data_IF_861448549788
#
_entry.id   IF_861448549788
#
_cell.length_a   1.000
_cell.length_b   1.000
_cell.length_c   1.000
_cell.angle_alpha   90.00
_cell.angle_beta   90.00
_cell.angle_gamma   90.00
#
_symmetry.space_group_name_H-M   'P 1'
#
loop_
_entity.id
_entity.type
_entity.pdbx_description
1 polymer ?
#
# COMPACT_ATOMS: atom_id res chain seq x y z
N UNK A 1 71.43 -10.75 -20.72
CA UNK A 1 71.20 -9.50 -18.97
C UNK A 1 69.76 -9.35 -19.76
N UNK A 2 68.68 -9.99 -18.75
CA UNK A 2 68.27 -9.41 -17.40
C UNK A 2 66.98 -8.42 -18.01
N UNK A 3 65.61 -7.80 -17.51
CA UNK A 3 64.92 -8.71 -16.57
C UNK A 3 63.72 -8.48 -17.14
N UNK A 4 62.78 -9.35 -17.40
CA UNK A 4 61.21 -9.22 -17.22
C UNK A 4 60.98 -9.06 -15.63
N UNK A 5 59.89 -8.30 -15.72
CA UNK A 5 59.18 -7.90 -14.28
C UNK A 5 57.82 -7.62 -14.07
N UNK A 6 56.80 -8.51 -13.12
CA UNK A 6 55.47 -8.19 -13.49
C UNK A 6 54.75 -7.60 -13.08
N UNK A 7 53.27 -7.29 -12.91
CA UNK A 7 52.15 -7.41 -12.21
C UNK A 7 52.00 -5.35 -12.11
N UNK A 8 50.97 -4.90 -12.21
CA UNK A 8 49.45 -6.18 -11.76
C UNK A 8 47.85 -5.68 -12.44
N UNK A 9 46.75 -5.98 -12.69
CA UNK A 9 45.44 -6.52 -12.87
C UNK A 9 44.40 -5.47 -11.79
N UNK A 10 43.54 -4.76 -12.39
CA UNK A 10 42.15 -4.61 -11.82
C UNK A 10 41.32 -5.47 -10.48
N UNK A 11 41.07 -5.41 -9.61
CA UNK A 11 40.24 -6.25 -9.15
C UNK A 11 39.03 -6.79 -9.63
N UNK A 12 38.91 -8.05 -9.97
CA UNK A 12 37.83 -8.54 -10.55
C UNK A 12 36.80 -9.16 -8.92
N UNK A 13 35.69 -8.60 -9.30
CA UNK A 13 34.26 -8.86 -8.41
C UNK A 13 34.39 -10.46 -8.47
N UNK A 14 34.71 -10.58 -7.31
CA UNK A 14 33.80 -11.72 -6.50
C UNK A 14 33.20 -11.48 -5.48
N UNK A 15 32.09 -11.56 -5.27
CA UNK A 15 31.35 -11.64 -4.19
C UNK A 15 29.73 -12.19 -4.43
N UNK A 16 29.25 -13.03 -5.19
CA UNK A 16 27.95 -13.85 -5.45
C UNK A 16 28.69 -15.28 -5.51
N UNK A 17 28.47 -16.12 -4.87
CA UNK A 17 28.58 -17.84 -4.85
C UNK A 17 28.88 -18.45 -3.63
N UNK A 18 28.64 -17.47 -2.26
CA UNK A 18 28.71 -18.38 -0.85
C UNK A 18 27.48 -18.29 -0.19
N UNK A 19 26.44 -18.05 -1.20
CA UNK A 19 25.19 -18.22 0.25
C UNK A 19 23.97 -19.02 -0.18
N UNK A 20 24.45 -20.39 -1.64
CA UNK A 20 23.51 -21.20 -1.87
C UNK A 20 23.74 -22.82 -1.43
N UNK A 21 24.85 -23.27 -0.89
CA UNK A 21 24.88 -24.38 -0.03
C UNK A 21 24.08 -24.54 1.01
N UNK A 22 23.71 -23.97 2.04
CA UNK A 22 23.16 -23.14 3.05
C UNK A 22 21.70 -23.91 3.32
N UNK A 23 20.96 -23.45 2.26
CA UNK A 23 19.36 -23.44 1.46
C UNK A 23 18.55 -24.46 1.46
N UNK A 24 19.40 -25.32 1.02
CA UNK A 24 19.17 -26.96 0.26
C UNK A 24 18.66 -28.07 0.88
N UNK A 25 18.57 -27.63 2.69
CA UNK A 25 18.60 -28.55 3.96
C UNK A 25 16.97 -27.61 4.49
N UNK A 26 16.41 -27.16 4.41
CA UNK A 26 15.27 -26.58 4.86
C UNK A 26 13.80 -26.63 4.11
N UNK A 27 14.19 -26.47 2.70
CA UNK A 27 13.13 -26.99 2.06
C UNK A 27 12.86 -28.51 1.71
N UNK A 28 13.32 -29.61 2.20
CA UNK A 28 13.47 -30.55 1.70
C UNK A 28 12.35 -31.80 2.77
N UNK A 29 11.59 -30.68 4.17
CA UNK A 29 11.03 -31.00 4.99
C UNK A 29 9.68 -31.05 4.63
N UNK A 30 8.91 -30.02 4.00
CA UNK A 30 7.20 -29.74 3.06
C UNK A 30 7.28 -30.33 1.95
N UNK A 31 7.72 -31.40 0.92
CA UNK A 31 7.42 -31.46 -0.35
C UNK A 31 6.49 -33.02 -0.08
N UNK A 32 6.79 -33.54 1.14
CA UNK A 32 6.31 -35.10 1.46
C UNK A 32 4.23 -35.20 1.73
N UNK A 33 3.84 -34.22 1.71
CA UNK A 33 2.37 -34.57 1.97
C UNK A 33 1.17 -33.83 0.96
N UNK A 34 1.59 -32.84 0.36
CA UNK A 34 1.03 -32.12 -0.04
C UNK A 34 0.16 -32.45 -0.96
N UNK A 35 0.34 -33.58 -2.32
CA UNK A 35 -0.26 -33.98 -3.55
C UNK A 35 -1.81 -34.25 -2.69
N UNK A 36 -1.69 -35.07 -1.81
CA UNK A 36 -3.28 -35.32 -1.60
C UNK A 36 -4.17 -34.46 -0.83
N UNK A 37 -3.51 -33.30 -0.46
CA UNK A 37 -4.28 -32.03 0.31
C UNK A 37 -4.87 -31.31 -0.79
N UNK A 38 -4.38 -31.25 -1.99
CA UNK A 38 -4.68 -29.96 -3.31
C UNK A 38 -5.92 -29.92 -3.42
N UNK A 39 -6.73 -31.45 -3.68
CA UNK A 39 -8.08 -32.14 -3.95
C UNK A 39 -8.97 -31.44 -3.04
N UNK A 40 -8.90 -31.10 -2.01
CA UNK A 40 -9.86 -31.65 -0.65
C UNK A 40 -10.57 -30.12 -0.44
N UNK A 41 -11.78 -30.00 -0.15
CA UNK A 41 -12.37 -28.93 0.08
C UNK A 41 -11.85 -28.22 1.34
N UNK A 42 -11.56 -26.80 1.13
CA UNK A 42 -11.14 -26.00 2.39
C UNK A 42 -12.30 -26.03 3.50
N UNK A 43 -12.22 -25.98 4.83
CA UNK A 43 -12.58 -25.98 5.53
C UNK A 43 -12.68 -24.31 6.47
N UNK A 44 -13.69 -23.58 6.52
CA UNK A 44 -14.28 -23.39 8.04
C UNK A 44 -13.38 -23.09 9.00
N UNK A 45 -12.55 -21.78 8.66
CA UNK A 45 -11.57 -21.76 10.07
C UNK A 45 -12.10 -20.71 10.86
N UNK A 46 -11.80 -21.15 12.16
CA UNK A 46 -12.66 -20.59 13.17
C UNK A 46 -12.50 -19.17 13.32
N UNK A 47 -13.50 -18.34 13.75
CA UNK A 47 -13.08 -16.91 14.02
C UNK A 47 -12.29 -16.49 15.10
N UNK A 48 -11.16 -15.62 14.70
CA UNK A 48 -9.82 -15.54 16.04
C UNK A 48 -8.87 -16.32 15.46
N UNK A 49 -8.60 -17.25 14.84
CA UNK A 49 -7.30 -18.33 14.65
C UNK A 49 -5.76 -17.07 14.62
N UNK A 50 -5.57 -17.77 15.73
CA UNK A 50 -3.86 -17.33 16.42
C UNK A 50 -3.15 -18.88 16.06
N UNK A 51 -3.24 -19.77 15.29
CA UNK A 51 -2.86 -20.62 14.69
C UNK A 51 -1.51 -20.34 14.20
N UNK A 52 -1.46 -19.57 13.00
CA UNK A 52 -0.45 -18.91 12.67
C UNK A 52 -0.38 -17.17 12.94
N UNK A 53 0.33 -16.51 12.62
CA UNK A 53 0.67 -15.07 11.97
C UNK A 53 0.35 -15.07 10.98
N UNK A 54 0.27 -14.05 10.23
CA UNK A 54 0.08 -13.73 8.64
C UNK A 54 0.84 -12.34 8.16
N UNK A 55 1.38 -12.56 7.13
CA UNK A 55 2.27 -11.51 6.78
C UNK A 55 1.27 -10.63 5.87
N UNK A 56 1.75 -9.67 5.42
CA UNK A 56 1.08 -8.73 4.26
C UNK A 56 1.47 -9.36 2.90
N UNK A 57 0.27 -8.92 1.90
CA UNK A 57 0.72 -9.29 0.54
C UNK A 57 1.02 -8.18 -0.23
N UNK A 58 2.25 -7.81 -0.89
CA UNK A 58 2.36 -6.99 -1.42
C UNK A 58 1.98 -6.20 -2.51
N UNK A 59 1.75 -5.11 -2.38
CA UNK A 59 1.25 -4.06 -3.24
C UNK A 59 0.72 -4.35 -4.51
N UNK A 60 2.05 -4.94 -4.94
CA UNK A 60 2.36 -5.11 -6.80
C UNK A 60 2.23 -6.42 -6.95
N UNK A 61 1.51 -7.19 -6.05
CA UNK A 61 1.17 -8.85 -6.34
C UNK A 61 0.05 -8.85 -7.12
N UNK A 62 0.31 -9.91 -8.16
CA UNK A 62 -1.18 -10.19 -9.11
C UNK A 62 -1.92 -10.92 -8.24
N UNK A 63 -1.97 -11.19 -7.19
CA UNK A 63 -3.01 -11.23 -6.33
C UNK A 63 -3.83 -10.55 -6.15
N UNK A 64 -4.18 -9.06 -6.29
CA UNK A 64 -5.02 -8.20 -6.26
C UNK A 64 -5.73 -8.35 -7.64
N UNK A 65 -5.10 -8.68 -8.50
CA UNK A 65 -5.90 -8.16 -9.74
C UNK A 65 -6.54 -9.77 -10.10
N UNK A 66 -6.34 -11.10 -9.11
CA UNK A 66 -7.04 -11.64 -9.91
C UNK A 66 -8.35 -11.71 -8.44
N UNK A 67 -7.97 -11.58 -7.54
CA UNK A 67 -9.16 -11.47 -6.20
C UNK A 67 -10.13 -10.33 -7.11
N UNK A 68 -9.90 -9.10 -7.30
CA UNK A 68 -10.34 -8.06 -8.24
C UNK A 68 -11.17 -8.79 -8.95
N UNK A 69 -10.82 -9.47 -10.13
CA UNK A 69 -11.99 -10.51 -11.14
C UNK A 69 -13.17 -11.28 -10.34
N UNK A 70 -12.14 -12.05 -9.68
CA UNK A 70 -13.40 -12.80 -8.77
C UNK A 70 -14.36 -12.23 -7.67
N UNK A 71 -14.31 -11.17 -7.22
CA UNK A 71 -14.88 -9.91 -7.03
C UNK A 71 -15.56 -9.44 -7.74
N UNK A 72 -15.42 -8.60 -8.86
CA UNK A 72 -16.45 -8.34 -10.48
C UNK A 72 -17.13 -9.38 -10.61
N UNK A 73 -16.78 -10.78 -10.88
CA UNK A 73 -17.80 -11.69 -11.44
C UNK A 73 -18.78 -12.12 -10.06
N UNK A 74 -18.09 -11.65 -9.00
CA UNK A 74 -19.30 -12.27 -7.82
C UNK A 74 -19.19 -13.38 -7.14
N UNK A 75 -17.84 -13.58 -7.27
CA UNK A 75 -17.55 -15.11 -6.33
C UNK A 75 -16.55 -14.56 -4.88
N UNK A 76 -16.28 -13.20 -4.90
CA UNK A 76 -16.30 -12.96 -3.56
C UNK A 76 -16.46 -11.68 -3.46
N UNK A 77 -17.02 -11.74 -1.97
CA UNK A 77 -17.68 -10.37 -1.14
C UNK A 77 -17.02 -10.09 -0.08
N UNK A 78 -16.14 -10.88 0.65
CA UNK A 78 -15.75 -10.79 2.22
C UNK A 78 -14.72 -9.84 2.09
N UNK A 79 -13.95 -9.38 0.41
CA UNK A 79 -12.98 -8.40 0.34
C UNK A 79 -12.89 -6.84 0.47
N UNK A 80 -12.02 -6.43 1.32
CA UNK A 80 -12.38 -4.78 1.41
C UNK A 80 -11.32 -4.43 0.52
N UNK A 81 -11.73 -3.87 -0.46
CA UNK A 81 -11.02 -3.51 -1.51
C UNK A 81 -10.31 -1.89 -1.39
N UNK A 82 -11.05 -1.23 -0.78
CA UNK A 82 -10.85 0.14 -0.60
C UNK A 82 -9.38 0.11 0.96
N UNK A 83 -8.83 -1.13 1.23
CA UNK A 83 -7.86 -1.48 2.63
C UNK A 83 -7.31 -2.08 1.68
N UNK A 84 -6.06 -1.73 1.90
CA UNK A 84 -4.27 -2.89 1.26
C UNK A 84 -3.76 -2.34 2.04
N UNK A 85 -2.75 -3.14 2.23
CA UNK A 85 -2.23 -4.46 1.95
C UNK A 85 -3.15 -5.42 2.75
N UNK A 86 -3.54 -6.46 1.71
CA UNK A 86 -4.42 -7.48 2.58
C UNK A 86 -3.09 -8.39 3.42
N UNK A 87 -3.74 -9.16 4.69
CA UNK A 87 -2.79 -10.15 4.62
C UNK A 87 -3.26 -11.88 4.27
N UNK A 88 -1.92 -12.51 4.46
CA UNK A 88 -2.13 -13.75 3.46
C UNK A 88 -3.22 -14.68 4.42
N UNK A 89 -3.67 -14.44 5.50
CA UNK A 89 -4.79 -14.87 6.16
C UNK A 89 -6.00 -14.21 5.97
N UNK A 90 -5.87 -13.39 5.73
CA UNK A 90 -7.23 -12.53 5.24
C UNK A 90 -7.43 -13.29 3.78
N UNK A 91 -6.94 -13.14 2.97
CA UNK A 91 -6.51 -13.95 1.51
C UNK A 91 -7.53 -15.13 1.57
N UNK A 92 -6.84 -16.33 2.40
CA UNK A 92 -7.39 -18.21 2.80
C UNK A 92 -8.76 -17.66 3.35
N UNK A 93 -9.05 -16.70 4.29
CA UNK A 93 -10.31 -16.58 4.47
C UNK A 93 -11.78 -16.32 3.69
N UNK A 94 -11.09 -15.57 2.85
CA UNK A 94 -12.00 -14.83 1.23
C UNK A 94 -12.02 -16.18 0.29
N UNK A 95 -11.12 -16.96 -0.03
CA UNK A 95 -10.83 -17.83 -0.48
C UNK A 95 -12.03 -18.92 -0.11
N UNK A 96 -11.73 -19.50 0.97
CA UNK A 96 -12.62 -20.29 1.76
C UNK A 96 -14.07 -20.42 2.02
N UNK A 97 -14.89 -18.87 1.80
CA UNK A 97 -15.94 -18.27 1.78
C UNK A 97 -16.42 -18.70 0.36
N UNK A 98 -15.45 -19.00 -0.53
CA UNK A 98 -16.01 -18.69 -1.90
C UNK A 98 -15.76 -20.38 -1.93
N UNK A 99 -15.37 -21.28 -1.37
CA UNK A 99 -15.04 -22.87 -1.64
C UNK A 99 -16.48 -23.44 -2.82
N UNK A 100 -17.23 -23.35 -1.28
CA UNK A 100 -18.84 -23.92 -1.91
C UNK A 100 -19.38 -23.13 -3.53
N UNK A 101 -18.94 -22.08 -4.42
CA UNK A 101 -19.13 -21.88 -5.15
C UNK A 101 -18.09 -22.65 -6.44
N UNK A 102 -17.04 -23.20 -6.01
CA UNK A 102 -16.26 -23.77 -7.02
C UNK A 102 -16.54 -25.55 -6.90
N UNK A 103 -17.54 -26.09 -5.57
CA UNK A 103 -17.50 -27.48 -5.94
C UNK A 103 -18.12 -27.96 -6.94
N UNK A 104 -19.04 -27.33 -7.71
CA UNK A 104 -19.80 -27.60 -8.88
C UNK A 104 -19.35 -27.07 -9.97
N UNK A 105 -19.47 -27.54 -10.58
CA UNK A 105 -19.07 -26.81 -12.37
C UNK A 105 -19.00 -25.59 -12.28
N UNK A 106 -18.50 -24.22 -12.39
CA UNK A 106 -18.70 -23.00 -12.17
C UNK A 106 -18.89 -22.80 -13.51
N UNK A 107 -20.27 -22.07 -13.65
CA UNK A 107 -20.43 -21.58 -15.21
C UNK A 107 -19.58 -20.68 -15.95
N UNK A 108 -18.42 -20.38 -15.10
CA UNK A 108 -17.02 -19.26 -15.61
C UNK A 108 -15.76 -19.82 -15.81
N UNK A 109 -15.14 -20.85 -16.79
CA UNK A 109 -13.80 -20.84 -16.46
C UNK A 109 -12.71 -20.40 -16.27
N UNK A 110 -13.11 -19.49 -16.19
CA UNK A 110 -11.45 -18.36 -15.95
C UNK A 110 -11.68 -17.68 -15.07
N UNK A 111 -13.01 -17.79 -13.76
CA UNK A 111 -13.44 -17.90 -12.69
C UNK A 111 -12.49 -19.01 -11.89
N UNK A 112 -12.59 -20.44 -12.52
CA UNK A 112 -12.10 -21.57 -11.61
C UNK A 112 -10.49 -21.52 -12.08
N UNK A 113 -10.32 -21.12 -13.10
CA UNK A 113 -8.30 -21.05 -13.13
C UNK A 113 -7.84 -20.02 -11.97
N UNK A 114 -8.96 -18.43 -12.30
CA UNK A 114 -8.12 -17.79 -11.17
C UNK A 114 -8.14 -18.37 -9.28
N UNK A 115 -9.53 -18.79 -9.24
CA UNK A 115 -9.77 -19.98 -7.76
C UNK A 115 -8.57 -20.36 -7.58
N UNK A 116 -8.24 -21.45 -8.34
CA UNK A 116 -7.38 -22.52 -8.10
C UNK A 116 -5.82 -22.04 -8.21
N UNK A 117 -5.70 -20.84 -9.40
CA UNK A 117 -4.20 -20.55 -8.63
C UNK A 117 -3.95 -19.92 -7.60
N UNK A 118 -5.06 -19.33 -7.20
CA UNK A 118 -5.04 -18.32 -5.96
C UNK A 118 -5.18 -19.48 -4.56
N UNK A 119 -6.16 -20.65 -4.63
CA UNK A 119 -5.87 -21.91 -3.80
C UNK A 119 -4.43 -22.21 -3.54
N UNK A 120 -3.68 -22.53 -4.39
CA UNK A 120 -2.44 -22.73 -4.99
C UNK A 120 -1.62 -22.26 -3.93
N UNK A 121 -1.15 -20.71 -4.15
CA UNK A 121 -0.55 -19.54 -3.88
C UNK A 121 -1.01 -20.04 -2.24
N UNK A 122 -1.95 -19.69 -2.08
CA UNK A 122 -2.64 -19.90 -0.26
C UNK A 122 -2.41 -21.44 0.53
N UNK A 123 -2.22 -21.89 -0.21
CA UNK A 123 -2.52 -23.61 0.14
C UNK A 123 -1.79 -23.38 1.35
N UNK A 124 -0.27 -23.09 1.14
CA UNK A 124 0.85 -23.46 2.69
C UNK A 124 -0.09 -22.57 3.65
N UNK A 125 -0.67 -21.65 3.57
CA UNK A 125 -1.18 -20.14 4.65
C UNK A 125 -2.63 -21.43 5.21
N UNK A 126 -3.04 -21.89 4.48
CA UNK A 126 -4.11 -22.73 4.41
C UNK A 126 -3.77 -23.92 5.93
N UNK A 127 -2.56 -24.58 5.69
CA UNK A 127 -2.42 -25.80 6.18
C UNK A 127 -1.69 -25.22 7.35
N UNK A 128 -1.08 -24.01 7.50
CA UNK A 128 -0.59 -23.61 8.86
C UNK A 128 -1.69 -22.90 9.64
N UNK A 129 -2.64 -22.54 9.42
CA UNK A 129 -3.70 -22.19 9.97
C UNK A 129 -4.68 -23.06 10.47
N UNK A 130 -5.12 -24.47 9.94
CA UNK A 130 -5.36 -25.71 10.19
C UNK A 130 -4.75 -26.40 11.50
N UNK A 131 -3.62 -26.42 10.98
CA UNK A 131 -2.29 -27.48 12.59
C UNK A 131 -3.11 -27.41 13.68
N UNK A 132 -2.90 -28.47 14.45
CA UNK A 132 -3.54 -27.85 15.87
C UNK A 132 -1.80 -27.87 16.81
N UNK A 133 -1.13 -27.70 16.00
CA UNK A 133 -0.13 -27.35 16.60
C UNK A 133 0.64 -26.03 15.87
N UNK A 134 1.46 -25.25 16.66
CA UNK A 134 2.35 -24.22 15.33
C UNK A 134 3.23 -24.87 14.97
N UNK A 135 3.64 -24.90 13.89
CA UNK A 135 4.82 -25.42 13.07
C UNK A 135 5.61 -24.22 12.33
N UNK A 136 6.96 -24.17 12.33
CA UNK A 136 7.94 -23.00 11.89
C UNK A 136 7.75 -23.04 10.29
N UNK A 137 7.65 -22.27 9.94
CA UNK A 137 7.38 -21.31 8.48
C UNK A 137 8.42 -20.94 8.04
N UNK A 138 9.72 -20.89 6.99
CA UNK A 138 10.37 -19.49 6.72
C UNK A 138 10.65 -19.95 4.80
N UNK A 139 10.32 -19.05 4.32
CA UNK A 139 10.38 -19.06 2.85
C UNK A 139 11.19 -17.94 2.12
N UNK A 140 11.63 -17.99 1.11
CA UNK A 140 11.96 -16.59 0.28
C UNK A 140 10.53 -16.61 -0.59
N UNK A 141 9.81 -15.36 -0.18
CA UNK A 141 8.77 -15.42 -0.82
C UNK A 141 9.23 -15.09 -2.40
N UNK A 142 9.82 -14.58 -3.03
CA UNK A 142 9.98 -13.45 -4.30
C UNK A 142 11.74 -13.03 -4.23
N UNK A 143 12.13 -13.33 -5.46
CA UNK A 143 13.38 -12.73 -6.21
C UNK A 143 13.13 -12.07 -7.46
N UNK A 144 13.30 -11.10 -7.81
CA UNK A 144 12.60 -10.40 -9.44
C UNK A 144 13.77 -9.35 -9.46
N UNK A 145 13.58 -9.11 -10.93
CA UNK A 145 14.70 -8.27 -11.57
C UNK A 145 14.04 -7.26 -12.34
N UNK A 146 13.95 -5.99 -12.15
CA UNK A 146 13.10 -4.80 -12.96
C UNK A 146 14.58 -4.10 -13.84
N UNK A 147 14.44 -4.29 -15.10
CA UNK A 147 15.26 -2.97 -16.34
C UNK A 147 14.39 -2.07 -17.13
N UNK A 148 14.43 -0.97 -16.70
CA UNK A 148 13.81 0.15 -17.61
C UNK A 148 14.62 1.37 -18.06
N UNK A 149 14.40 1.06 -19.54
CA UNK A 149 15.07 2.41 -20.29
C UNK A 149 14.22 3.79 -20.25
N UNK A 150 14.35 4.66 -19.82
CA UNK A 150 13.82 5.92 -19.98
C UNK A 150 14.67 6.69 -21.78
N UNK A 151 14.06 6.68 -22.01
CA UNK A 151 14.39 8.23 -23.26
C UNK A 151 13.90 9.68 -22.78
N UNK A 152 14.87 10.32 -23.06
CA UNK A 152 14.85 11.66 -22.54
C UNK A 152 14.58 12.23 -20.66
N UNK A 153 14.21 13.56 -20.08
CA UNK A 153 14.28 13.89 -19.27
C UNK A 153 12.51 13.19 -18.48
N UNK A 154 12.75 12.14 -17.60
CA UNK A 154 11.68 11.97 -16.65
C UNK A 154 10.89 13.20 -16.15
N UNK A 155 9.45 13.26 -15.78
CA UNK A 155 9.07 13.68 -14.97
C UNK A 155 9.40 13.70 -13.52
N UNK A 156 9.94 14.23 -12.35
CA UNK A 156 9.93 13.47 -10.76
C UNK A 156 9.95 14.29 -9.92
N UNK A 157 9.33 14.97 -10.58
CA UNK A 157 8.67 16.09 -8.81
C UNK A 157 7.07 16.07 -9.04
N UNK A 158 6.50 15.53 -8.14
CA UNK A 158 5.44 15.10 -7.75
C UNK A 158 4.36 16.15 -7.19
N UNK A 159 5.25 17.72 -6.56
CA UNK A 159 4.85 18.41 -6.07
C UNK A 159 4.12 19.49 -7.14
N UNK A 160 5.13 19.92 -8.29
CA UNK A 160 5.04 20.59 -9.27
C UNK A 160 5.04 20.26 -10.55
N UNK A 161 5.45 19.15 -11.21
CA UNK A 161 5.39 18.64 -12.46
C UNK A 161 4.48 17.59 -12.57
N UNK A 162 4.44 16.52 -11.62
CA UNK A 162 4.15 15.70 -12.18
C UNK A 162 4.85 14.08 -11.74
N UNK A 163 4.51 13.16 -12.56
CA UNK A 163 5.65 12.11 -12.38
C UNK A 163 5.34 10.90 -13.68
N UNK A 164 6.46 10.28 -13.96
CA UNK A 164 6.81 9.28 -15.36
C UNK A 164 6.12 8.05 -14.69
N UNK A 165 6.75 7.38 -13.68
CA UNK A 165 6.29 6.44 -12.75
C UNK A 165 5.94 6.93 -11.15
N UNK A 166 3.91 5.95 -11.15
CA UNK A 166 3.55 5.99 -10.54
C UNK A 166 3.49 4.99 -9.34
N UNK A 167 3.17 5.12 -7.76
CA UNK A 167 2.76 4.06 -7.33
C UNK A 167 4.31 2.76 -7.48
N UNK A 168 5.32 3.77 -7.58
CA UNK A 168 6.67 3.04 -7.72
C UNK A 168 7.44 3.28 -6.26
N UNK A 169 6.69 3.68 -4.63
CA UNK A 169 7.31 3.22 -3.94
C UNK A 169 8.86 4.57 -3.34
N UNK A 170 8.24 5.62 -4.34
CA UNK A 170 9.08 6.57 -4.29
C UNK A 170 10.75 6.24 -4.38
N UNK A 171 10.99 4.98 -5.57
CA UNK A 171 12.32 4.87 -5.98
C UNK A 171 12.94 5.96 -6.94
N UNK A 172 14.25 6.19 -7.05
CA UNK A 172 14.97 7.02 -7.73
C UNK A 172 14.71 6.67 -9.23
N UNK A 173 14.23 7.44 -10.37
CA UNK A 173 14.17 7.16 -11.35
C UNK A 173 15.25 8.21 -12.13
N UNK A 174 15.79 8.26 -13.58
CA UNK A 174 16.09 9.19 -14.23
C UNK A 174 16.33 8.62 -15.81
N UNK A 175 16.85 9.52 -16.63
CA UNK A 175 17.10 9.39 -18.53
C UNK A 175 18.16 8.71 -18.29
N UNK A 176 18.02 7.29 -18.82
CA UNK A 176 18.73 6.19 -19.24
C UNK A 176 18.42 4.89 -18.73
N UNK A 177 19.34 4.35 -18.01
CA UNK A 177 19.12 2.77 -17.54
C UNK A 177 18.79 2.91 -16.22
N UNK A 178 17.49 2.67 -15.45
CA UNK A 178 17.15 2.19 -14.32
C UNK A 178 17.10 0.35 -13.79
N UNK A 179 17.79 0.11 -12.82
CA UNK A 179 17.73 -0.90 -12.80
C UNK A 179 17.16 -1.56 -11.02
N UNK A 180 16.77 -2.36 -11.07
CA UNK A 180 16.23 -2.78 -9.59
C UNK A 180 16.61 -4.18 -9.61
N UNK A 181 17.26 -4.71 -8.17
CA UNK A 181 16.87 -6.41 -7.96
C UNK A 181 16.31 -6.17 -6.79
N UNK A 182 15.30 -6.96 -6.29
CA UNK A 182 14.87 -7.76 -5.28
C UNK A 182 15.07 -8.73 -4.83
N UNK A 183 14.32 -9.17 -3.45
CA UNK A 183 14.71 -10.12 -2.70
C UNK A 183 12.82 -9.79 -1.76
N UNK A 184 11.85 -10.68 -1.15
CA UNK A 184 11.24 -10.70 0.05
C UNK A 184 11.76 -12.39 0.65
N UNK A 185 11.58 -12.29 1.88
CA UNK A 185 11.59 -13.23 2.80
C UNK A 185 10.16 -13.11 3.62
N UNK A 186 9.73 -14.41 4.44
CA UNK A 186 8.93 -14.17 5.15
C UNK A 186 9.44 -15.47 6.05
N UNK A 187 8.65 -15.40 7.38
CA UNK A 187 8.77 -16.53 8.47
C UNK A 187 7.47 -16.39 9.56
N UNK A 188 6.81 -17.61 9.61
CA UNK A 188 5.66 -17.42 10.55
C UNK A 188 6.02 -18.98 11.79
N UNK A 189 5.86 -18.07 13.00
CA UNK A 189 5.58 -19.42 14.03
C UNK A 189 4.63 -19.17 15.25
N UNK A 190 3.46 -20.09 15.31
CA UNK A 190 2.23 -19.80 16.18
C UNK A 190 1.78 -18.10 15.67
N UNK A 191 1.39 -17.55 16.70
CA UNK A 191 0.58 -16.05 16.15
C UNK A 191 1.50 -14.89 15.83
N UNK A 192 2.39 -15.52 15.53
CA UNK A 192 3.90 -14.70 15.25
C UNK A 192 4.25 -14.36 13.43
N UNK A 193 4.73 -13.53 12.59
CA UNK A 193 5.15 -13.43 11.64
C UNK A 193 6.27 -12.03 11.64
N UNK A 194 7.27 -12.30 10.73
CA UNK A 194 8.56 -11.45 10.22
C UNK A 194 8.07 -11.58 8.76
N UNK A 195 7.79 -10.36 8.09
CA UNK A 195 8.37 -9.95 6.63
C UNK A 195 9.39 -9.22 6.08
N UNK A 196 10.06 -9.29 5.24
CA UNK A 196 11.23 -8.15 5.11
C UNK A 196 11.14 -8.41 3.04
N UNK A 197 11.13 -7.16 3.06
CA UNK A 197 11.64 -6.74 1.42
C UNK A 197 12.09 -6.01 1.32
N UNK A 198 13.48 -5.91 0.69
CA UNK A 198 14.37 -4.85 0.04
C UNK A 198 14.66 -5.53 -1.23
N UNK A 199 15.58 -3.75 -1.80
CA UNK A 199 16.17 -3.94 -3.50
C UNK A 199 17.78 -3.45 -3.45
N UNK A 200 18.64 -3.56 -4.60
CA UNK A 200 19.20 -3.14 -5.06
C UNK A 200 18.89 -2.24 -5.83
N UNK A 201 18.94 -0.94 -6.04
CA UNK A 201 18.20 0.13 -6.91
C UNK A 201 19.73 1.11 -7.80
N UNK A 202 19.33 1.27 -8.61
CA UNK A 202 20.47 1.77 -9.65
C UNK A 202 19.60 2.79 -10.56
N UNK A 203 19.76 3.92 -10.34
CA UNK A 203 19.62 5.14 -10.75
C UNK A 203 20.30 5.66 -12.07
N UNK A 204 20.58 6.66 -13.01
CA UNK A 204 21.45 7.39 -13.05
C UNK A 204 21.18 8.68 -12.92
N UNK A 205 22.51 9.73 -12.73
CA UNK A 205 22.15 11.33 -12.29
C UNK A 205 21.40 12.30 -13.27
N UNK A 206 20.99 13.40 -12.46
CA UNK A 206 20.54 14.08 -13.55
C UNK A 206 21.20 15.85 -12.68
N UNK A 207 21.87 16.39 -14.18
CA UNK A 207 21.54 17.88 -14.34
C UNK A 207 20.81 18.59 -13.26
N UNK A 208 21.47 19.67 -12.60
CA UNK A 208 20.23 20.68 -11.55
C UNK A 208 19.22 20.78 -12.62
N UNK A 209 17.82 21.24 -11.86
CA UNK A 209 17.23 22.04 -12.64
C UNK A 209 17.46 23.33 -13.29
N UNK A 210 17.24 23.75 -14.43
CA UNK A 210 17.24 24.99 -15.09
C UNK A 210 16.89 26.20 -13.97
N UNK A 211 17.45 27.34 -13.94
CA UNK A 211 17.50 28.25 -13.11
C UNK A 211 15.72 28.86 -13.24
N UNK A 212 15.11 28.88 -14.78
CA UNK A 212 13.56 29.64 -14.77
C UNK A 212 12.86 28.16 -13.77
N UNK A 213 12.77 26.97 -14.33
CA UNK A 213 11.86 25.98 -12.94
C UNK A 213 12.91 26.00 -11.85
N UNK A 214 13.47 26.09 -10.94
CA UNK A 214 13.87 26.67 -9.98
C UNK A 214 13.21 27.93 -9.49
N UNK A 215 13.42 28.96 -10.29
CA UNK A 215 12.58 30.16 -9.83
C UNK A 215 10.92 30.24 -9.84
N UNK A 216 10.85 29.33 -10.64
CA UNK A 216 8.64 28.93 -10.71
C UNK A 216 8.59 28.17 -9.65
N UNK A 217 9.42 26.88 -9.13
CA UNK A 217 9.19 26.31 -7.81
C UNK A 217 9.29 26.97 -6.68
N UNK A 218 10.13 27.80 -6.12
CA UNK A 218 10.50 29.07 -5.70
C UNK A 218 9.34 29.91 -5.65
N UNK A 219 8.99 30.58 -6.55
CA UNK A 219 7.76 31.26 -6.29
C UNK A 219 6.21 30.34 -6.32
N UNK A 220 6.14 29.18 -6.63
CA UNK A 220 4.87 28.23 -6.34
C UNK A 220 4.89 28.08 -4.72
N UNK A 221 5.77 28.07 -4.27
CA UNK A 221 6.31 27.44 -2.70
C UNK A 221 6.41 28.44 -1.47
N UNK A 222 6.33 29.65 -2.45
CA UNK A 222 6.95 30.74 -1.53
C UNK A 222 7.73 30.69 -0.71
N UNK A 223 8.89 29.77 -0.95
CA UNK A 223 10.14 29.69 -0.66
C UNK A 223 11.39 30.63 -1.48
N UNK A 224 12.63 30.61 -0.64
CA UNK A 224 14.16 31.32 -1.28
C UNK A 224 14.31 30.19 -2.70
N UNK A 225 14.67 30.93 -4.13
CA UNK A 225 15.67 30.42 -4.63
C UNK A 225 16.53 29.21 -4.51
N UNK A 226 16.32 28.22 -4.10
CA UNK A 226 17.36 26.64 -3.92
C UNK A 226 18.29 27.17 -5.16
N UNK A 227 19.54 26.56 -4.32
CA UNK A 227 20.62 26.56 -5.61
C UNK A 227 20.52 25.34 -6.27
N UNK A 228 21.32 25.41 -7.61
CA UNK A 228 21.13 24.46 -8.54
C UNK A 228 22.07 23.54 -8.03
N UNK A 229 21.06 22.14 -7.67
CA UNK A 229 21.92 21.36 -6.65
C UNK A 229 22.22 19.46 -8.26
N UNK A 230 22.82 19.20 -8.01
CA UNK A 230 22.67 18.00 -8.95
C UNK A 230 22.70 16.61 -8.41
N UNK A 231 21.57 15.79 -8.98
CA UNK A 231 21.26 14.13 -8.25
C UNK A 231 21.93 13.60 -8.19
N UNK A 232 23.28 13.23 -7.64
CA UNK A 232 23.85 12.35 -8.21
C UNK A 232 23.35 11.04 -8.51
N UNK A 233 24.17 9.60 -9.13
CA UNK A 233 23.49 8.23 -9.95
C UNK A 233 23.36 8.04 -8.55
N UNK A 234 22.56 6.74 -8.39
CA UNK A 234 21.69 6.29 -6.92
C UNK A 234 22.42 4.75 -7.53
N UNK A 235 22.39 4.20 -6.37
CA UNK A 235 23.53 3.15 -6.41
C UNK A 235 22.96 2.57 -5.02
N UNK A 236 22.38 1.72 -4.27
CA UNK A 236 21.95 1.76 -2.77
C UNK A 236 21.49 0.45 -2.58
N UNK A 237 21.45 -0.58 -1.47
CA UNK A 237 20.34 -1.51 -0.49
C UNK A 237 19.23 -0.29 -0.25
N UNK A 238 17.82 -0.60 -0.91
CA UNK A 238 16.86 0.21 -0.02
C UNK A 238 16.11 -1.03 0.53
N UNK A 239 15.14 -0.46 1.83
CA UNK A 239 14.16 -1.62 2.25
C UNK A 239 12.70 -0.88 2.37
N UNK A 240 12.33 -1.88 1.50
CA UNK A 240 10.62 -1.64 0.71
C UNK A 240 9.31 -1.60 2.25
N UNK A 241 9.75 -3.11 2.58
CA UNK A 241 8.97 -3.38 4.03
C UNK A 241 9.87 -4.25 4.74
N UNK A 242 9.48 -4.43 6.05
CA UNK A 242 10.01 -5.29 7.40
C UNK A 242 9.29 -4.77 8.44
N UNK A 243 8.52 -6.06 8.54
CA UNK A 243 7.28 -6.34 9.62
C UNK A 243 7.90 -7.18 10.53
N UNK A 244 7.84 -7.13 11.87
CA UNK A 244 7.40 -7.94 13.02
C UNK A 244 5.65 -7.79 13.41
N UNK A 245 5.08 -8.68 13.16
CA UNK A 245 3.57 -8.44 13.43
C UNK A 245 3.45 -10.03 14.44
N UNK A 246 1.95 -9.72 14.65
CA UNK A 246 1.05 -10.97 16.03
C UNK A 246 0.01 -10.63 15.27
N UNK A 247 -0.71 -11.96 15.03
CA UNK A 247 -2.21 -12.56 15.35
C UNK A 247 -2.52 -12.38 16.62
N UNK A 248 -3.53 -11.46 16.72
CA UNK A 248 -4.21 -11.58 18.01
C UNK A 248 -5.62 -11.28 17.86
N UNK A 249 -6.47 -12.36 17.39
CA UNK A 249 -8.48 -12.56 17.86
C UNK A 249 -8.77 -11.41 16.81
N UNK A 250 -8.32 -11.98 15.60
CA UNK A 250 -8.31 -11.41 14.04
C UNK A 250 -7.61 -10.14 13.62
N UNK A 251 -6.81 -9.75 14.54
CA UNK A 251 -6.38 -8.41 14.10
C UNK A 251 -4.93 -8.50 14.15
N UNK A 252 -4.22 -8.00 13.11
CA UNK A 252 -2.65 -8.14 12.68
C UNK A 252 -2.14 -6.85 13.41
N UNK A 253 -1.16 -7.18 14.27
CA UNK A 253 -0.28 -6.36 15.20
C UNK A 253 0.66 -6.12 14.40
N UNK A 254 1.24 -5.14 13.73
CA UNK A 254 2.67 -4.81 13.16
C UNK A 254 3.51 -3.86 13.96
N UNK A 255 4.81 -3.83 13.85
CA UNK A 255 5.54 -2.79 13.59
C UNK A 255 6.77 -2.85 13.10
N UNK A 256 7.31 -2.11 12.65
CA UNK A 256 8.00 -1.80 11.03
C UNK A 256 7.60 -0.77 9.79
N UNK A 257 8.58 -0.80 8.71
CA UNK A 257 8.43 -0.06 7.57
C UNK A 257 7.44 -1.14 6.74
N UNK A 258 6.06 -0.33 6.47
CA UNK A 258 5.34 -1.00 6.24
C UNK A 258 4.33 -0.23 4.70
N UNK A 259 4.22 -0.54 3.94
CA UNK A 259 3.57 -0.23 2.62
C UNK A 259 1.75 -0.10 2.60
N UNK A 260 1.03 0.75 2.22
CA UNK A 260 -0.61 0.89 2.53
C UNK A 260 -0.82 1.35 0.89
N UNK A 261 -2.26 1.17 1.21
CA UNK A 261 -2.99 1.80 0.32
C UNK A 261 -4.71 2.02 0.40
N UNK A 262 -4.78 2.93 0.43
CA UNK A 262 -6.27 3.43 0.70
C UNK A 262 -7.08 4.26 -0.13
N UNK A 263 -7.89 3.09 -0.51
CA UNK A 263 -8.89 3.66 -1.51
C UNK A 263 -8.97 2.64 -2.58
N UNK A 264 -10.37 2.32 -3.62
CA UNK A 264 -10.69 1.79 -4.50
C UNK A 264 -10.22 1.80 -5.38
N UNK A 265 -9.51 2.86 -5.86
CA UNK A 265 -8.51 3.14 -7.41
C UNK A 265 -7.34 2.71 -7.07
N UNK A 266 -6.88 2.51 -8.84
CA UNK A 266 -5.64 2.05 -9.04
C UNK A 266 -4.80 2.72 -9.65
N UNK A 267 -5.13 3.81 -10.05
CA UNK A 267 -4.05 4.87 -10.43
C UNK A 267 -3.29 6.19 -9.61
N UNK A 268 -3.36 5.72 -8.47
CA UNK A 268 -3.43 6.42 -7.01
C UNK A 268 -4.51 6.92 -5.78
N UNK A 269 -4.42 6.02 -5.02
CA UNK A 269 -5.23 6.63 -3.82
C UNK A 269 -4.67 7.77 -2.93
N UNK A 270 -6.06 8.74 -2.61
CA UNK A 270 -6.02 10.16 -2.59
C UNK A 270 -5.59 10.53 -1.03
N UNK A 271 -5.60 9.50 0.08
CA UNK A 271 -5.13 9.24 1.09
C UNK A 271 -3.73 8.58 1.70
N UNK A 272 -3.87 7.89 0.88
CA UNK A 272 -2.41 7.31 1.19
C UNK A 272 -2.28 5.95 0.05
N UNK A 273 -1.20 6.11 -0.56
CA UNK A 273 -0.69 5.04 -1.26
C UNK A 273 0.84 4.44 -1.47
N UNK A 274 0.88 3.74 -2.26
CA UNK A 274 2.52 3.76 -2.11
C UNK A 274 3.50 4.09 -3.43
N UNK A 275 2.75 5.75 -3.17
CA UNK A 275 3.59 7.13 -4.66
C UNK A 275 4.64 7.16 -3.54
N UNK A 276 4.66 7.37 -2.31
CA UNK A 276 6.02 7.95 -1.18
C UNK A 276 6.78 6.70 -0.81
N UNK A 277 8.09 6.26 -0.52
CA UNK A 277 8.46 5.28 0.32
C UNK A 277 7.82 4.99 1.38
N UNK A 278 7.32 4.02 2.13
CA UNK A 278 6.94 3.52 3.18
C UNK A 278 6.95 3.75 4.25
N UNK A 279 6.97 3.97 5.06
CA UNK A 279 7.23 5.04 6.64
C UNK A 279 7.18 3.72 7.64
N UNK A 280 7.95 3.84 8.92
CA UNK A 280 7.94 3.04 9.85
C UNK A 280 6.83 3.20 10.69
N UNK A 281 6.06 1.85 11.25
CA UNK A 281 4.52 2.50 11.71
C UNK A 281 4.78 1.54 12.69
N UNK A 282 3.35 1.53 13.90
CA UNK A 282 3.32 0.59 14.79
C UNK A 282 1.70 0.72 13.72
N UNK A 283 1.01 -0.55 13.69
CA UNK A 283 -0.06 -0.20 12.69
C UNK A 283 -1.22 -1.79 13.07
N UNK A 284 -2.30 -2.03 13.46
CA UNK A 284 -3.19 -2.91 14.03
C UNK A 284 -4.33 -2.47 12.70
N UNK A 285 -4.20 -3.81 11.80
CA UNK A 285 -4.93 -4.32 11.28
C UNK A 285 -6.02 -5.20 11.12
N UNK A 286 -6.96 -5.64 10.30
CA UNK A 286 -8.11 -6.33 10.34
C UNK A 286 -7.80 -7.47 9.76
N UNK A 287 -7.12 -8.59 10.05
CA UNK A 287 -7.40 -10.61 9.46
C UNK A 287 -8.76 -10.75 8.83
N UNK A 288 -9.66 -10.67 9.49
CA UNK A 288 -11.18 -10.79 8.83
C UNK A 288 -12.05 -9.40 9.76
N UNK A 289 -13.22 -9.43 8.65
CA UNK A 289 -13.60 -8.09 9.47
C UNK A 289 -14.20 -8.35 10.75
N UNK A 290 -15.17 -7.91 11.13
CA UNK A 290 -15.69 -7.78 12.75
C UNK A 290 -17.23 -7.33 12.26
N UNK A 291 -18.05 -7.98 12.71
CA UNK A 291 -19.53 -8.20 13.11
C UNK A 291 -19.73 -7.59 14.55
N UNK A 292 -19.88 -6.20 14.84
CA UNK A 292 -20.51 -5.49 15.92
C UNK A 292 -21.75 -5.53 16.17
N UNK A 293 -22.78 -5.81 16.90
CA UNK A 293 -24.41 -5.54 17.55
C UNK A 293 -24.82 -4.66 17.10
N UNK A 294 -26.09 -4.51 16.63
CA UNK A 294 -26.56 -3.45 16.18
C UNK A 294 -26.00 -2.67 14.78
N UNK A 295 -25.14 -2.48 14.88
CA UNK A 295 -23.87 -1.83 13.81
C UNK A 295 -23.91 -2.31 12.79
N UNK A 296 -23.60 -4.00 12.98
CA UNK A 296 -23.60 -4.57 11.56
C UNK A 296 -24.93 -4.88 11.07
N UNK A 297 -26.15 -4.46 11.83
CA UNK A 297 -27.12 -5.00 11.14
C UNK A 297 -27.54 -4.03 10.12
N UNK A 298 -27.21 -2.57 10.33
CA UNK A 298 -27.55 -1.87 9.56
C UNK A 298 -26.46 -1.52 8.67
N UNK A 299 -25.03 -1.34 9.19
CA UNK A 299 -23.87 -1.02 7.79
C UNK A 299 -22.92 -2.21 7.39
N UNK A 300 -23.25 -3.28 7.97
CA UNK A 300 -22.86 -5.01 8.05
C UNK A 300 -21.52 -4.78 8.58
N UNK A 301 -20.59 -6.10 8.02
CA UNK A 301 -19.14 -6.19 8.76
C UNK A 301 -18.62 -4.33 8.60
N UNK A 302 -17.69 -4.59 9.33
CA UNK A 302 -16.81 -3.62 9.36
C UNK A 302 -15.32 -4.49 9.70
N UNK A 303 -14.26 -3.25 8.62
CA UNK A 303 -12.94 -3.69 8.57
C UNK A 303 -12.68 -2.10 9.36
N UNK A 304 -11.30 -2.31 9.98
CA UNK A 304 -10.32 -1.06 10.65
C UNK A 304 -9.01 -1.68 9.76
N UNK A 305 -8.59 -0.11 9.62
CA UNK A 305 -6.83 0.08 9.70
C UNK A 305 -6.75 1.16 10.40
N UNK A 306 -5.69 1.11 11.60
CA UNK A 306 -4.95 2.04 12.35
C UNK A 306 -3.49 2.19 12.69
N UNK A 307 -3.02 3.33 12.76
CA UNK A 307 -1.46 3.54 12.59
C UNK A 307 -0.83 4.65 13.38
N UNK A 308 -0.33 4.53 13.68
CA UNK A 308 0.90 5.93 14.06
C UNK A 308 2.44 5.96 13.60
N UNK A 309 3.12 6.72 12.66
CA UNK A 309 4.26 6.14 12.62
C UNK A 309 5.55 7.86 11.92
N UNK A 310 6.23 7.64 12.19
CA UNK A 310 7.60 8.60 11.89
C UNK A 310 7.54 9.30 10.76
N UNK A 311 7.80 10.51 9.80
CA UNK A 311 7.91 10.46 9.04
C UNK A 311 9.26 10.74 8.75
N UNK A 312 9.71 10.88 7.27
CA UNK A 312 11.39 11.36 7.15
C UNK A 312 11.05 12.32 5.97
N UNK A 313 12.41 12.78 5.47
CA UNK A 313 12.53 13.60 4.62
C UNK A 313 11.73 15.18 4.42
N UNK A 314 11.19 15.31 5.50
CA UNK A 314 10.42 16.36 5.59
C UNK A 314 11.13 17.50 6.44
N UNK A 315 11.42 19.19 6.25
CA UNK A 315 11.46 19.87 6.24
C UNK A 315 11.24 20.81 7.24
N UNK A 316 9.91 21.03 7.29
CA UNK A 316 9.27 22.16 7.89
C UNK A 316 7.83 21.31 8.98
N UNK A 317 7.94 20.76 9.80
CA UNK A 317 8.99 20.38 10.86
C UNK A 317 9.74 19.63 9.82
N UNK A 318 11.28 19.46 10.82
CA UNK A 318 11.78 17.80 10.47
C UNK A 318 10.85 16.82 11.17
N UNK A 319 10.79 15.52 10.32
CA UNK A 319 10.56 14.24 11.40
C UNK A 319 9.02 14.44 11.96
N UNK A 320 8.61 14.91 11.25
CA UNK A 320 6.95 14.94 12.12
C UNK A 320 6.22 13.35 12.35
N UNK A 321 5.17 13.38 12.58
CA UNK A 321 4.40 11.80 13.03
C UNK A 321 2.99 12.05 12.04
N UNK A 322 2.87 10.74 11.28
CA UNK A 322 1.68 10.72 10.81
C UNK A 322 0.57 9.78 11.68
N UNK A 323 -0.67 9.74 12.10
CA UNK A 323 -1.81 9.09 12.60
C UNK A 323 -2.70 9.22 11.29
N UNK A 324 -3.44 7.67 11.21
CA UNK A 324 -4.26 7.11 10.34
C UNK A 324 -5.55 6.35 11.19
N UNK A 325 -6.90 6.39 10.85
CA UNK A 325 -7.90 5.87 11.05
C UNK A 325 -8.55 5.65 9.98
N UNK A 326 -8.88 4.27 9.32
CA UNK A 326 -9.72 3.82 8.47
C UNK A 326 -10.84 3.33 8.86
N UNK A 327 -12.27 3.12 8.57
CA UNK A 327 -13.30 2.19 9.02
C UNK A 327 -14.39 2.09 7.45
N UNK A 328 -13.92 1.22 7.13
CA UNK A 328 -14.97 0.22 6.26
C UNK A 328 -15.97 -0.53 6.56
N UNK A 329 -17.15 -0.23 5.40
CA UNK A 329 -18.35 -0.77 6.16
C UNK A 329 -19.40 -2.02 4.91
N UNK A 330 -19.48 -2.75 4.53
CA UNK A 330 -20.11 -3.44 3.31
C UNK A 330 -22.14 -3.60 3.78
N UNK A 331 -22.28 -3.06 3.59
CA UNK A 331 -23.98 -3.13 4.29
C UNK A 331 -24.64 -4.12 3.15
N UNK A 332 -24.07 -4.41 1.82
CA UNK A 332 -24.63 -5.54 1.40
C UNK A 332 -23.25 -5.55 0.63
N UNK A 333 -23.44 -6.61 -0.19
CA UNK A 333 -22.43 -7.83 -1.30
C UNK A 333 -21.60 -6.66 -2.02
N UNK A 334 -22.83 -6.31 -2.39
CA UNK A 334 -22.49 -5.23 -3.81
C UNK A 334 -22.39 -3.39 -3.56
N UNK A 335 -22.28 -3.62 -2.02
CA UNK A 335 -21.54 -1.95 -1.59
C UNK A 335 -20.58 -1.86 -0.66
N UNK A 336 -19.29 -1.44 -0.95
CA UNK A 336 -18.88 -1.07 0.19
C UNK A 336 -18.68 0.47 -0.01
N UNK A 337 -18.20 1.24 1.69
CA UNK A 337 -18.11 2.63 1.71
C UNK A 337 -16.84 2.71 3.00
N UNK A 338 -16.26 3.56 3.08
CA UNK A 338 -15.63 3.99 4.08
C UNK A 338 -15.59 5.25 4.89
N UNK A 339 -15.09 5.49 5.98
CA UNK A 339 -14.82 6.92 6.44
C UNK A 339 -13.22 7.11 6.90
N UNK A 340 -12.42 7.40 6.41
CA UNK A 340 -10.79 7.83 7.15
C UNK A 340 -10.03 8.90 7.02
N UNK A 341 -9.53 9.06 8.00
CA UNK A 341 -9.20 10.54 8.43
C UNK A 341 -6.90 9.90 8.63
N UNK A 342 -6.52 10.90 8.06
CA UNK A 342 -5.05 10.95 7.88
C UNK A 342 -4.34 12.42 9.32
N UNK A 343 -3.44 12.64 10.07
CA UNK A 343 -3.26 13.58 10.77
C UNK A 343 -1.76 13.79 10.78
N UNK A 344 -1.43 14.71 9.67
CA UNK A 344 0.33 15.16 10.32
C UNK A 344 0.50 15.67 11.39
N UNK A 345 1.31 15.21 12.38
CA UNK A 345 1.42 16.13 13.51
C UNK A 345 2.59 15.75 14.20
N UNK A 346 2.82 16.57 15.37
CA UNK A 346 4.36 16.85 16.12
C UNK A 346 5.30 17.48 15.36
N UNK A 347 6.68 17.38 15.61
CA UNK A 347 7.75 18.13 14.44
C UNK A 347 9.08 18.21 15.61
N UNK A 348 10.33 18.23 14.87
CA UNK A 348 11.59 18.88 15.50
C UNK A 348 10.63 20.41 15.38
N UNK A 349 10.85 20.95 16.62
CA UNK A 349 11.38 22.71 16.47
C UNK A 349 9.88 23.27 16.70
N UNK A 350 8.63 22.23 16.65
CA UNK A 350 6.98 22.65 16.48
C UNK A 350 6.38 21.65 17.03
N UNK A 351 6.04 20.93 17.45
CA UNK A 351 4.92 20.26 18.43
C UNK A 351 6.22 18.98 18.96
N UNK A 352 6.12 18.97 20.33
CA UNK A 352 6.58 17.64 20.26
C UNK A 352 5.84 16.49 20.47
N UNK A 353 6.13 15.47 20.30
CA UNK A 353 5.31 13.59 20.32
C UNK A 353 5.28 13.86 21.70
N UNK A 354 3.93 13.45 22.06
CA UNK A 354 3.99 13.27 23.46
C UNK A 354 2.36 12.52 23.69
N UNK A 355 1.94 11.74 24.38
CA UNK A 355 0.28 11.55 24.62
C UNK A 355 -0.70 12.63 23.94
N UNK A 356 -0.50 13.91 24.99
CA UNK A 356 -1.51 14.98 24.89
C UNK A 356 -1.12 15.51 23.76
N UNK A 357 -0.31 15.84 23.13
CA UNK A 357 -0.27 15.68 21.41
C UNK A 357 -1.19 15.10 20.21
N UNK A 358 -0.32 13.88 20.70
CA UNK A 358 -1.43 12.26 19.86
C UNK A 358 -3.01 12.45 20.26
N UNK A 359 -3.61 13.14 21.12
CA UNK A 359 -4.76 12.82 21.75
C UNK A 359 -5.47 14.18 21.29
N UNK A 360 -4.70 15.52 21.31
CA UNK A 360 -4.99 16.86 20.86
C UNK A 360 -5.44 16.66 19.53
N UNK A 361 -4.53 16.44 18.42
CA UNK A 361 -4.49 15.99 16.73
C UNK A 361 -5.76 14.85 17.01
N UNK A 362 -6.09 14.11 17.36
CA UNK A 362 -6.95 12.74 16.67
C UNK A 362 -8.72 13.53 17.62
N UNK A 363 -8.39 14.39 18.59
CA UNK A 363 -10.11 15.06 18.93
C UNK A 363 -10.34 16.32 18.24
N UNK A 364 -9.40 16.58 17.55
CA UNK A 364 -9.70 18.04 17.00
C UNK A 364 -10.15 18.12 15.73
N UNK A 365 -11.48 18.57 15.48
CA UNK A 365 -12.57 18.42 14.18
C UNK A 365 -12.57 19.55 13.63
N UNK A 366 -11.84 20.47 13.97
CA UNK A 366 -12.31 21.96 13.51
C UNK A 366 -10.94 22.88 13.20
N UNK A 367 -10.86 23.93 12.80
CA UNK A 367 -9.92 24.76 11.93
C UNK A 367 -9.24 25.53 13.26
N UNK A 368 -8.14 25.69 13.17
CA UNK A 368 -7.59 26.42 14.49
C UNK A 368 -7.03 27.98 13.70
N UNK A 369 -7.19 28.83 14.91
CA UNK A 369 -6.18 30.03 14.08
C UNK A 369 -4.85 29.82 13.73
N UNK A 370 -4.31 30.89 12.86
CA UNK A 370 -2.35 30.87 12.93
C UNK A 370 -1.58 30.94 13.79
N UNK A 371 -2.49 31.68 14.62
CA UNK A 371 -1.52 31.75 16.06
C UNK A 371 -1.04 30.17 17.15
N UNK A 372 -2.49 29.36 16.99
CA UNK A 372 -2.63 28.09 17.34
C UNK A 372 -1.79 27.91 16.85
N UNK A 373 -1.85 27.31 14.80
CA UNK A 373 -0.94 26.10 14.49
C UNK A 373 0.32 26.90 14.44
N UNK A 374 1.03 27.79 14.91
CA UNK A 374 2.08 27.85 15.04
C UNK A 374 2.62 28.06 16.65
N UNK A 375 1.75 27.63 16.95
CA UNK A 375 2.54 26.84 18.65
C UNK A 375 1.83 25.58 18.48
N UNK A 376 2.60 25.12 20.28
CA UNK A 376 2.79 24.03 21.03
C UNK A 376 1.41 23.64 20.77
N UNK A 377 0.12 23.88 20.75
CA UNK A 377 -1.03 23.24 20.63
C UNK A 377 -1.43 22.95 19.41
N UNK A 378 -0.78 23.08 18.18
CA UNK A 378 -1.03 22.82 16.84
C UNK A 378 -1.49 21.19 16.87
N UNK A 379 -2.83 21.00 16.50
CA UNK A 379 -3.18 19.98 16.26
C UNK A 379 -3.06 19.12 14.90
N UNK A 380 -2.16 19.73 14.05
CA UNK A 380 -1.87 19.48 13.21
C UNK A 380 -2.32 19.69 11.91
N UNK A 381 -1.85 19.08 10.41
CA UNK A 381 -2.34 18.94 9.20
C UNK A 381 -3.37 17.78 8.70
N UNK A 382 -4.95 18.06 8.66
CA UNK A 382 -5.48 16.86 8.70
C UNK A 382 -6.84 17.04 7.68
N UNK A 383 -6.52 15.47 7.10
CA UNK A 383 -7.35 15.39 5.89
C UNK A 383 -8.57 13.88 5.91
N UNK A 384 -9.22 14.62 5.55
CA UNK A 384 -10.58 13.26 5.79
C UNK A 384 -10.72 13.23 4.59
N UNK A 385 -11.09 11.57 4.47
CA UNK A 385 -11.52 10.64 3.43
C UNK A 385 -13.10 10.34 3.66
N UNK A 386 -13.81 9.84 1.88
CA UNK A 386 -14.72 9.33 2.11
C UNK A 386 -14.25 8.48 0.89
N UNK A 387 -14.90 7.32 0.46
CA UNK A 387 -14.58 6.27 -0.73
C UNK A 387 -15.60 5.26 -0.55
N UNK A 388 -16.22 4.69 -1.67
CA UNK A 388 -16.59 3.70 -2.23
C UNK A 388 -16.66 3.17 -3.35
N UNK A 389 -17.53 1.69 -3.34
CA UNK A 389 -17.44 0.76 -4.48
C UNK A 389 -18.74 0.20 -4.95
N UNK A 390 -18.93 0.51 -5.77
CA UNK A 390 -20.68 -0.37 -5.84
C UNK A 390 -20.74 -1.14 -7.15
N UNK A 391 -21.12 -2.31 -7.14
CA UNK A 391 -21.47 -3.68 -8.26
C UNK A 391 -22.22 -2.92 -8.58
N UNK A 392 -22.81 -2.49 -10.10
CA UNK A 392 -24.48 -2.02 -10.42
C UNK A 392 -25.44 -3.02 -10.37
N UNK A 393 -26.34 -2.97 -10.10
CA UNK A 393 -27.69 -3.46 -10.49
C UNK A 393 -27.57 -4.00 -11.62
N UNK A 394 -28.19 -5.41 -12.10
CA UNK A 394 -28.35 -5.68 -13.42
C UNK A 394 -27.25 -5.74 -14.09
N UNK A 395 -26.22 -5.10 -14.02
CA UNK A 395 -24.72 -5.66 -14.19
C UNK A 395 -23.67 -5.81 -13.38
N UNK A 396 -24.03 -6.67 -12.23
CA UNK A 396 -23.23 -6.72 -11.31
C UNK A 396 -22.04 -7.46 -11.31
N UNK A 397 -22.08 -8.34 -12.00
CA UNK A 397 -21.07 -9.79 -12.57
C UNK A 397 -20.05 -8.70 -13.77
N UNK A 398 -20.26 -7.59 -14.37
CA UNK A 398 -19.56 -7.00 -15.21
C UNK A 398 -19.06 -5.56 -14.75
N UNK A 399 -20.00 -4.64 -14.34
CA UNK A 399 -19.44 -3.11 -13.91
C UNK A 399 -19.58 -3.07 -12.40
N UNK A 400 -18.28 -2.39 -11.79
CA UNK A 400 -17.98 -2.10 -10.72
C UNK A 400 -17.84 0.17 -10.89
N UNK A 401 -18.82 0.89 -10.04
CA UNK A 401 -18.60 2.04 -10.11
C UNK A 401 -18.01 2.15 -8.67
N UNK A 402 -16.79 3.03 -8.62
CA UNK A 402 -15.83 3.54 -7.29
C UNK A 402 -15.47 5.04 -6.85
N UNK A 403 -15.49 5.63 -6.10
CA UNK A 403 -14.77 6.71 -6.00
C UNK A 403 -13.78 6.65 -4.95
N UNK A 404 -12.52 7.72 -4.91
CA UNK A 404 -12.41 8.29 -3.63
C UNK A 404 -12.49 9.50 -3.52
N UNK A 405 -12.14 10.32 -2.19
CA UNK A 405 -12.75 11.03 -2.20
C UNK A 405 -12.02 11.47 -1.02
N UNK A 406 -10.80 13.05 -0.89
CA UNK A 406 -10.15 13.75 0.28
C UNK A 406 -10.50 15.21 0.50
N UNK A 407 -11.05 15.72 1.62
CA UNK A 407 -11.06 16.96 2.39
C UNK A 407 -9.56 16.97 3.48
N UNK A 408 -9.70 18.52 3.06
CA UNK A 408 -8.28 19.18 3.86
C UNK A 408 -9.12 19.95 4.93
N UNK A 409 -8.75 19.90 6.16
CA UNK A 409 -9.20 20.27 7.09
C UNK A 409 -10.84 20.54 7.35
N UNK A 410 -11.47 19.76 6.40
CA UNK A 410 -13.42 19.86 7.22
C UNK A 410 -13.27 18.52 7.23
N UNK A 411 -14.96 17.83 7.80
CA UNK A 411 -14.40 17.10 8.69
C UNK A 411 -15.03 15.84 7.90
N UNK A 412 -15.60 16.27 6.61
CA UNK A 412 -15.75 14.90 5.61
C UNK A 412 -15.84 15.16 4.42
N UNK A 413 -15.97 14.98 3.13
CA UNK A 413 -15.68 15.43 1.81
C UNK A 413 -17.30 15.26 1.92
N UNK A 414 -18.49 14.49 1.94
CA UNK A 414 -19.26 14.71 1.63
C UNK A 414 -20.43 16.26 2.45
N UNK A 415 -19.61 16.87 3.47
CA UNK A 415 -20.03 17.38 4.27
C UNK A 415 -19.49 19.01 3.41
N UNK A 416 -18.62 18.84 2.73
CA UNK A 416 -18.18 19.98 2.00
C UNK A 416 -17.94 19.48 0.42
N UNK A 417 -18.41 19.05 -0.11
CA UNK A 417 -18.29 18.52 -1.76
C UNK A 417 -17.46 19.27 -2.73
N UNK A 418 -17.65 20.89 -2.29
CA UNK A 418 -17.05 21.97 -3.21
C UNK A 418 -15.13 22.08 -2.78
N UNK A 419 -15.04 21.69 -1.66
CA UNK A 419 -13.56 21.56 -0.72
C UNK A 419 -13.29 19.91 -0.99
N UNK A 420 -13.20 19.32 -1.91
CA UNK A 420 -12.83 17.88 -1.85
C UNK A 420 -12.17 17.58 -2.87
N UNK A 421 -11.25 17.18 -3.47
CA UNK A 421 -10.95 16.26 -3.73
C UNK A 421 -11.75 14.63 -4.89
N UNK A 422 -12.14 14.68 -5.70
CA UNK A 422 -12.26 13.24 -6.28
C UNK A 422 -11.75 12.54 -7.40
N UNK A 423 -11.77 11.58 -7.19
CA UNK A 423 -11.43 10.30 -7.80
C UNK A 423 -12.27 9.07 -8.63
N UNK A 424 -13.56 9.40 -9.33
CA UNK A 424 -14.15 8.48 -9.44
C UNK A 424 -13.76 7.56 -11.09
N UNK A 425 -14.05 6.25 -10.53
CA UNK A 425 -13.82 5.46 -11.51
C UNK A 425 -14.90 4.09 -11.86
N UNK A 426 -14.98 3.40 -13.43
CA UNK A 426 -15.76 2.58 -13.34
C UNK A 426 -14.49 1.16 -14.43
N UNK A 427 -15.06 0.03 -13.36
CA UNK A 427 -14.45 -1.25 -13.61
C UNK A 427 -15.09 -1.99 -14.58
N UNK A 428 -14.44 -2.32 -15.46
CA UNK A 428 -15.22 -3.94 -16.12
C UNK A 428 -14.87 -4.78 -16.48
N UNK A 429 -15.15 -6.18 -15.80
CA UNK A 429 -14.62 -7.49 -15.63
C UNK A 429 -14.44 -8.43 -16.68
N UNK A 430 -14.66 -7.49 -18.03
CA UNK A 430 -14.37 -8.31 -18.86
C UNK A 430 -15.27 -7.08 -19.78
N UNK A 431 -15.05 -7.54 -21.47
CA UNK A 431 -15.61 -6.46 -22.63
C UNK A 431 -16.39 -8.03 -23.28
N UNK A 432 -17.39 -7.44 -24.03
CA UNK A 432 -18.61 -8.40 -24.51
C UNK A 432 -17.69 -8.70 -25.72
N UNK A 433 -18.15 -10.13 -25.70
CA UNK A 433 -16.86 -10.86 -26.75
C UNK A 433 -15.11 -11.28 -26.24
N UNK A 434 -15.01 -10.28 -25.86
CA UNK A 434 -13.56 -10.75 -25.24
C UNK A 434 -13.37 -10.77 -23.58
N UNK A 435 -13.92 -11.90 -23.48
CA UNK A 435 -14.25 -12.64 -22.06
C UNK A 435 -12.71 -12.24 -21.05
N UNK A 436 -11.25 -12.26 -22.00
CA UNK A 436 -9.96 -11.90 -20.99
C UNK A 436 -9.64 -10.72 -20.89
N UNK A 437 -10.51 -9.72 -21.14
CA UNK A 437 -10.13 -8.48 -21.63
C UNK A 437 -10.72 -7.87 -20.48
N UNK A 438 -10.19 -7.32 -19.78
CA UNK A 438 -11.10 -6.12 -18.56
C UNK A 438 -10.76 -4.40 -19.33
N UNK A 439 -11.09 -3.27 -18.27
CA UNK A 439 -11.20 -1.97 -18.68
C UNK A 439 -11.57 -1.37 -17.68
N UNK A 440 -10.19 -0.35 -17.49
CA UNK A 440 -10.47 0.33 -16.31
C UNK A 440 -10.46 2.12 -16.91
N UNK A 441 -11.24 2.94 -16.43
CA UNK A 441 -11.12 4.56 -16.26
C UNK A 441 -11.63 4.75 -15.22
N UNK A 442 -10.88 6.08 -15.32
CA UNK A 442 -10.38 6.64 -13.89
C UNK A 442 -10.26 8.61 -14.02
N UNK A 443 -10.53 8.87 -13.39
CA UNK A 443 -10.46 10.43 -13.55
C UNK A 443 -10.24 10.88 -12.28
N UNK A 444 -9.32 12.24 -11.84
CA UNK A 444 -8.99 12.56 -11.09
C UNK A 444 -9.25 14.63 -10.72
N UNK A 445 -10.15 14.88 -10.14
CA UNK A 445 -10.37 15.79 -9.59
C UNK A 445 -9.79 16.44 -8.19
N UNK A 446 -8.70 17.17 -8.23
CA UNK A 446 -7.66 17.61 -6.87
C UNK A 446 -7.55 19.19 -7.39
N UNK A 447 -8.04 19.99 -7.91
CA UNK A 447 -8.33 21.71 -8.54
C UNK A 447 -9.68 22.28 -8.04
N UNK A 448 -10.10 22.46 -7.49
CA UNK A 448 -11.74 22.76 -7.86
C UNK A 448 -11.75 24.58 -7.52
N UNK A 449 -12.67 24.90 -8.28
CA UNK A 449 -12.94 26.07 -9.05
C UNK A 449 -13.39 27.31 -8.08
N UNK A 450 -12.82 27.28 -7.15
CA UNK A 450 -12.90 28.30 -6.12
C UNK A 450 -11.73 29.32 -5.04
N UNK A 451 -11.98 30.49 -4.74
CA UNK A 451 -11.11 31.36 -4.25
C UNK A 451 -9.96 30.66 -2.90
N UNK A 452 -10.30 29.27 -2.61
CA UNK A 452 -9.45 28.56 -1.64
C UNK A 452 -8.10 27.64 -2.67
N UNK A 453 -8.91 26.90 -4.00
CA UNK A 453 -7.63 26.44 -4.75
C UNK A 453 -7.58 27.42 -5.71
N UNK A 454 -6.50 27.82 -5.47
CA UNK A 454 -5.42 28.70 -6.65
C UNK A 454 -4.06 27.71 -6.81
N UNK A 455 -4.06 27.65 -8.19
CA UNK A 455 -2.68 26.69 -8.63
C UNK A 455 -2.07 25.18 -7.80
N UNK A 456 -3.43 24.51 -7.31
CA UNK A 456 -3.49 23.38 -6.30
C UNK A 456 -3.15 23.45 -4.87
N UNK A 457 -2.74 24.65 -4.44
CA UNK A 457 -2.27 24.95 -2.83
C UNK A 457 -3.51 24.61 -1.58
N UNK A 458 -4.48 24.51 -2.10
CA UNK A 458 -5.40 23.98 -1.40
C UNK A 458 -5.28 22.52 -0.67
N UNK A 459 -4.94 21.73 -1.19
CA UNK A 459 -4.19 19.98 -0.98
C UNK A 459 -2.69 19.83 -0.72
N UNK A 460 -1.72 20.45 -1.55
CA UNK A 460 -0.33 20.63 -1.97
C UNK A 460 0.24 21.28 -1.17
N UNK A 461 -0.31 22.31 -0.29
CA UNK A 461 0.13 23.24 0.33
C UNK A 461 -0.04 23.31 2.00
N UNK A 462 0.39 23.75 3.06
CA UNK A 462 -0.15 23.50 4.53
C UNK A 462 0.79 24.94 5.08
N UNK A 463 0.29 25.34 6.02
CA UNK A 463 1.30 26.58 6.91
C UNK A 463 2.08 26.06 7.55
N UNK A 464 1.70 25.04 8.20
CA UNK A 464 3.00 24.23 9.74
C UNK A 464 3.57 23.13 8.86
N UNK A 465 3.12 22.51 8.32
CA UNK A 465 3.34 21.15 7.49
C UNK A 465 3.92 21.23 5.97
N UNK A 466 4.71 22.35 5.42
CA UNK A 466 5.26 22.12 4.48
C UNK A 466 6.54 22.01 3.93
N UNK A 467 6.91 20.91 2.81
CA UNK A 467 8.03 20.69 2.31
C UNK A 467 7.95 21.03 0.64
N UNK A 468 9.14 21.50 0.59
CA UNK A 468 9.10 21.76 -1.21
C UNK A 468 10.29 20.43 -1.93
#
# INVERSE_FOLDING_TARGET
MRDLRIAASPPRCIGLCACLSLIAVLTAYAQADSSDQSSRPWKRLPFGTTATGSVYVPLNSWIYQAFERLIAWGYIDGAYIDQRPWTRLSCVRMLEHAEDLFQTESANPQARSTYDALREEFQADYIAATRDRPAPHAEIDSVYERSLGIAGPPINDSFHFGQTLISDYGRPFQEGMNQISGLSLRAEYGPFSVSFRGEYEYAPGRAPYPDAARQAIATMDNNPVLPAKLVPPTSAFNILDANLSVNLSGNEISIGKSEMWWGPGEGGALSFSNNADPIYMLRINRVEPLVVPFVSKLLGPLRYDLFVGRLQGHTSPPAPWLQGQKISFKPTRNFEFSVSRTIVFAGEGHVPFTFGAFWNSFTSFSNVPLSVKFSRNDPGARYSGVDFSYRLPFLRNWVTLYTDSLAHDDPSPLATPRHSAFRPGIYLSHLPKFARLDFRAEAAYTDFPNSRSHGGQFFFFEDAYHDA
#
